data_IF_268830180985
#
_entry.id   IF_268830180985
#
_cell.length_a   1.000
_cell.length_b   1.000
_cell.length_c   1.000
_cell.angle_alpha   90.00
_cell.angle_beta   90.00
_cell.angle_gamma   90.00
#
_symmetry.space_group_name_H-M   'P 1'
#
loop_
_entity.id
_entity.type
_entity.pdbx_description
1 polymer ?
#
# COMPACT_ATOMS: atom_id res chain seq x y z
N UNK A 1 -17.87 -22.44 -19.28
CA UNK A 1 -18.79 -21.63 -19.45
C UNK A 1 -18.93 -20.76 -18.95
N UNK A 2 -19.39 -19.09 -19.26
CA UNK A 2 -19.48 -18.05 -19.00
C UNK A 2 -21.09 -18.10 -17.98
N UNK A 3 -21.11 -17.87 -16.50
CA UNK A 3 -22.36 -17.59 -16.04
C UNK A 3 -22.57 -16.24 -15.25
N UNK A 4 -23.99 -15.95 -14.96
CA UNK A 4 -23.65 -14.13 -13.98
C UNK A 4 -23.12 -14.91 -12.69
N UNK A 5 -22.97 -14.31 -12.04
CA UNK A 5 -22.51 -13.78 -10.43
C UNK A 5 -23.46 -14.55 -9.62
N UNK A 6 -24.74 -14.22 -9.65
CA UNK A 6 -25.59 -14.84 -8.99
C UNK A 6 -25.53 -16.50 -9.01
N UNK A 7 -25.40 -17.11 -10.29
CA UNK A 7 -25.22 -18.31 -10.53
C UNK A 7 -23.89 -19.53 -9.93
N UNK A 8 -23.00 -18.65 -10.10
CA UNK A 8 -21.75 -18.97 -9.58
C UNK A 8 -21.55 -18.96 -8.03
N UNK A 9 -22.51 -17.97 -7.45
CA UNK A 9 -22.39 -17.99 -5.67
C UNK A 9 -23.35 -19.12 -4.99
N UNK A 10 -24.77 -19.44 -6.03
CA UNK A 10 -25.57 -20.60 -5.42
C UNK A 10 -24.80 -21.42 -5.44
N UNK A 11 -23.94 -21.78 -6.61
CA UNK A 11 -23.61 -23.00 -7.09
C UNK A 11 -22.22 -23.47 -5.65
N UNK A 12 -21.73 -22.38 -5.04
CA UNK A 12 -20.72 -22.03 -4.12
C UNK A 12 -21.28 -22.27 -2.48
N UNK A 13 -22.79 -21.90 -2.29
CA UNK A 13 -23.07 -22.05 -0.71
C UNK A 13 -23.44 -23.11 -0.56
N UNK A 14 -24.16 -24.23 -1.67
CA UNK A 14 -24.85 -25.67 -1.24
C UNK A 14 -23.58 -26.26 -0.99
N UNK A 15 -22.21 -26.39 -0.69
CA UNK A 15 -21.29 -27.24 -0.74
C UNK A 15 -21.12 -27.79 1.14
N UNK A 16 -21.99 -27.81 1.92
CA UNK A 16 -21.78 -27.63 3.30
C UNK A 16 -22.93 -28.65 3.53
N UNK A 17 -22.75 -30.04 4.37
CA UNK A 17 -23.26 -30.88 4.79
C UNK A 17 -23.71 -32.42 4.25
N UNK A 18 -24.37 -32.69 3.29
CA UNK A 18 -24.92 -33.91 3.16
C UNK A 18 -24.05 -34.12 1.67
N UNK A 19 -24.48 -35.94 1.71
CA UNK A 19 -24.24 -36.43 -0.06
C UNK A 19 -24.62 -35.69 -1.40
N UNK A 20 -24.21 -34.42 -2.04
CA UNK A 20 -24.68 -34.00 -3.02
C UNK A 20 -25.43 -34.29 -3.90
N UNK A 21 -25.91 -33.14 -3.11
CA UNK A 21 -27.52 -32.83 -3.59
C UNK A 21 -27.10 -32.20 -5.12
N UNK A 22 -27.85 -32.74 -6.63
CA UNK A 22 -27.81 -31.83 -7.80
C UNK A 22 -28.02 -30.70 -7.52
N UNK A 23 -27.27 -30.00 -7.64
CA UNK A 23 -26.95 -28.49 -8.00
C UNK A 23 -27.73 -27.84 -8.92
N UNK A 24 -27.66 -28.25 -10.13
CA UNK A 24 -28.28 -28.17 -11.50
C UNK A 24 -28.59 -29.21 -12.31
N UNK A 25 -29.28 -29.03 -13.18
CA UNK A 25 -29.51 -29.99 -14.39
C UNK A 25 -29.33 -28.80 -15.83
N UNK A 26 -28.69 -29.76 -16.86
CA UNK A 26 -28.50 -29.01 -18.06
C UNK A 26 -29.52 -30.32 -18.97
N UNK A 27 -30.16 -29.31 -19.42
CA UNK A 27 -30.99 -29.60 -20.56
C UNK A 27 -30.86 -29.63 -21.53
N UNK A 28 -30.42 -30.82 -22.84
CA UNK A 28 -30.64 -30.49 -24.45
C UNK A 28 -31.70 -30.58 -25.01
N UNK A 29 -32.32 -29.45 -25.81
CA UNK A 29 -33.36 -30.30 -26.48
C UNK A 29 -32.89 -29.88 -28.09
N UNK A 30 -33.20 -30.86 -28.92
CA UNK A 30 -33.28 -31.41 -30.06
C UNK A 30 -33.95 -31.68 -30.83
N UNK A 31 -34.21 -30.54 -31.58
CA UNK A 31 -35.53 -30.89 -32.71
C UNK A 31 -35.27 -31.42 -34.04
N UNK A 32 -35.54 -32.85 -33.89
CA UNK A 32 -35.18 -33.48 -35.25
C UNK A 32 -36.14 -32.55 -36.66
N UNK A 33 -36.98 -31.95 -36.65
CA UNK A 33 -37.81 -31.48 -37.82
C UNK A 33 -37.08 -30.29 -38.09
N UNK A 34 -36.16 -30.08 -37.61
CA UNK A 34 -35.58 -28.44 -37.94
C UNK A 34 -34.26 -28.24 -38.44
N UNK A 35 -34.31 -29.50 -39.19
CA UNK A 35 -32.48 -30.16 -39.23
C UNK A 35 -31.71 -28.70 -40.37
N UNK A 36 -32.48 -28.01 -41.01
CA UNK A 36 -31.69 -27.34 -42.22
C UNK A 36 -31.12 -25.88 -42.05
N UNK A 37 -31.38 -25.56 -40.87
CA UNK A 37 -31.28 -23.96 -40.29
C UNK A 37 -30.28 -23.69 -39.76
N UNK A 38 -29.46 -22.82 -39.23
CA UNK A 38 -28.86 -22.34 -38.30
C UNK A 38 -29.33 -22.31 -37.10
N UNK A 39 -30.87 -22.41 -36.83
CA UNK A 39 -31.48 -22.81 -35.92
C UNK A 39 -32.02 -24.01 -35.58
N UNK A 40 -31.25 -25.14 -36.14
CA UNK A 40 -31.10 -26.43 -35.76
C UNK A 40 -30.35 -26.97 -34.78
N UNK A 41 -30.11 -25.75 -34.13
CA UNK A 41 -28.82 -26.35 -33.32
C UNK A 41 -29.26 -26.74 -31.74
N UNK A 42 -28.57 -27.77 -31.37
CA UNK A 42 -28.89 -28.00 -29.92
C UNK A 42 -29.43 -27.02 -28.80
N UNK A 43 -30.49 -27.02 -28.03
CA UNK A 43 -30.83 -26.20 -27.79
C UNK A 43 -30.48 -26.34 -25.76
N UNK A 44 -29.79 -25.84 -24.92
CA UNK A 44 -29.03 -26.00 -23.88
C UNK A 44 -29.11 -24.90 -22.91
N UNK A 45 -30.25 -25.80 -22.00
CA UNK A 45 -30.98 -24.49 -20.77
C UNK A 45 -30.04 -25.09 -19.58
N UNK A 46 -30.27 -24.38 -18.53
CA UNK A 46 -29.67 -24.80 -17.39
C UNK A 46 -30.74 -24.11 -16.13
N UNK A 47 -30.89 -25.38 -15.69
CA UNK A 47 -32.09 -25.33 -14.01
C UNK A 47 -31.67 -25.72 -12.75
N UNK A 48 -31.66 -24.37 -12.38
CA UNK A 48 -30.66 -23.94 -10.44
C UNK A 48 -31.90 -25.10 -9.83
N UNK A 49 -31.73 -26.03 -8.90
CA UNK A 49 -31.78 -26.54 -7.83
C UNK A 49 -31.76 -25.53 -6.83
N UNK A 50 -33.36 -25.13 -5.70
CA UNK A 50 -33.55 -24.49 -4.44
C UNK A 50 -33.78 -22.70 -5.11
N UNK A 51 -34.00 -22.82 -6.51
CA UNK A 51 -34.36 -21.79 -6.37
C UNK A 51 -36.02 -20.87 -6.34
N UNK A 52 -36.74 -22.10 -5.56
CA UNK A 52 -37.96 -22.04 -5.46
C UNK A 52 -38.55 -20.83 -4.10
N UNK A 53 -37.51 -20.52 -3.26
CA UNK A 53 -37.63 -19.68 -2.18
C UNK A 53 -36.96 -18.59 -2.57
N UNK A 54 -36.43 -18.05 -3.79
CA UNK A 54 -36.00 -16.97 -3.71
C UNK A 54 -35.86 -16.07 -5.49
N UNK A 55 -35.77 -14.99 -4.94
CA UNK A 55 -36.06 -13.88 -6.80
C UNK A 55 -34.48 -14.39 -7.13
N UNK A 56 -34.19 -15.62 -7.49
CA UNK A 56 -33.51 -16.13 -8.58
C UNK A 56 -33.57 -16.76 -9.40
N UNK A 57 -33.88 -16.53 -10.94
CA UNK A 57 -34.35 -16.67 -12.00
C UNK A 57 -34.08 -18.53 -11.86
N UNK A 58 -34.87 -19.48 -12.01
CA UNK A 58 -34.57 -21.20 -12.02
C UNK A 58 -34.13 -21.60 -13.62
N UNK A 59 -34.06 -21.03 -14.28
CA UNK A 59 -33.79 -21.35 -16.29
C UNK A 59 -32.70 -20.45 -16.30
N UNK A 60 -31.74 -20.57 -17.03
CA UNK A 60 -30.90 -19.86 -17.87
C UNK A 60 -31.04 -20.70 -18.99
N UNK A 61 -30.85 -20.24 -20.18
CA UNK A 61 -30.54 -20.43 -21.56
C UNK A 61 -28.56 -20.72 -21.66
N UNK A 62 -28.45 -21.40 -22.49
CA UNK A 62 -26.59 -21.56 -23.05
C UNK A 62 -26.92 -20.94 -24.04
N UNK A 63 -25.89 -20.27 -24.48
CA UNK A 63 -25.57 -19.93 -25.20
C UNK A 63 -24.08 -20.38 -26.52
N UNK A 64 -24.04 -21.38 -27.06
CA UNK A 64 -22.73 -21.89 -27.69
C UNK A 64 -22.28 -20.71 -28.59
N UNK A 65 -20.92 -20.48 -28.31
CA UNK A 65 -20.02 -19.93 -29.45
C UNK A 65 -19.80 -20.22 -30.85
N UNK A 66 -19.89 -19.53 -31.53
CA UNK A 66 -19.26 -20.06 -33.04
C UNK A 66 -17.81 -20.13 -33.25
N UNK A 67 -17.23 -18.92 -32.44
CA UNK A 67 -15.87 -18.16 -32.41
C UNK A 67 -15.16 -18.91 -31.11
N UNK A 68 -14.76 -19.96 -31.01
CA UNK A 68 -14.03 -20.19 -30.13
C UNK A 68 -12.33 -20.34 -30.80
N UNK A 69 -11.22 -19.68 -29.74
CA UNK A 69 -10.04 -19.63 -30.25
C UNK A 69 -9.60 -20.83 -29.02
N UNK A 70 -8.95 -22.13 -29.39
CA UNK A 70 -8.09 -23.18 -28.98
C UNK A 70 -7.36 -22.11 -27.84
N UNK A 71 -8.15 -23.50 -26.31
CA UNK A 71 -7.36 -22.74 -25.28
C UNK A 71 -8.01 -24.64 -24.88
N UNK A 72 -6.46 -24.45 -23.61
CA UNK A 72 -6.69 -25.97 -22.91
C UNK A 72 -6.53 -25.56 -21.31
N UNK A 73 -6.98 -26.38 -20.51
CA UNK A 73 -6.84 -26.09 -18.86
C UNK A 73 -6.12 -26.90 -18.59
N UNK A 74 -5.49 -26.16 -17.23
CA UNK A 74 -4.09 -27.05 -16.27
C UNK A 74 -4.59 -26.58 -14.79
N UNK A 75 -4.03 -27.34 -14.32
CA UNK A 75 -4.31 -27.80 -12.62
C UNK A 75 -2.88 -27.53 -12.17
N UNK A 76 -3.04 -26.69 -11.13
CA UNK A 76 -2.13 -26.60 -10.49
C UNK A 76 -2.05 -27.76 -8.88
N UNK A 77 -1.55 -28.53 -8.34
CA UNK A 77 -1.75 -29.21 -7.17
C UNK A 77 -1.38 -28.06 -6.08
N UNK A 78 -1.61 -28.17 -5.00
CA UNK A 78 -1.45 -27.81 -3.41
C UNK A 78 0.07 -27.67 -3.12
N UNK A 79 0.87 -29.12 -4.04
CA UNK A 79 2.20 -28.97 -3.89
C UNK A 79 3.27 -28.24 -5.13
N UNK A 80 2.50 -27.24 -6.18
CA UNK A 80 2.85 -26.78 -6.76
C UNK A 80 3.12 -27.61 -8.32
N UNK A 81 2.84 -28.61 -8.29
CA UNK A 81 2.83 -29.99 -9.20
C UNK A 81 1.72 -29.28 -10.92
N UNK A 82 2.42 -28.79 -11.60
CA UNK A 82 1.36 -28.59 -13.07
C UNK A 82 0.78 -29.38 -13.73
N UNK A 83 -0.12 -29.61 -14.35
CA UNK A 83 -0.67 -30.82 -15.40
C UNK A 83 -2.01 -30.30 -16.27
N UNK A 84 -1.42 -30.64 -17.32
CA UNK A 84 -2.68 -30.58 -18.54
C UNK A 84 -3.85 -31.47 -18.69
N UNK A 85 -5.17 -30.37 -18.13
CA UNK A 85 -6.11 -31.20 -17.43
C UNK A 85 -6.99 -31.58 -19.36
N UNK A 86 -7.13 -30.87 -20.45
CA UNK A 86 -7.69 -30.87 -21.30
C UNK A 86 -8.11 -30.01 -22.52
N UNK A 87 -8.20 -29.97 -23.42
CA UNK A 87 -8.51 -28.89 -24.61
C UNK A 87 -10.35 -28.50 -24.52
N UNK A 88 -10.04 -27.12 -24.26
CA UNK A 88 -12.11 -26.53 -24.62
C UNK A 88 -12.25 -26.88 -25.97
N UNK A 89 -13.37 -27.80 -26.14
CA UNK A 89 -13.71 -28.17 -27.17
C UNK A 89 -15.29 -26.76 -27.58
N UNK A 90 -16.10 -26.80 -26.60
CA UNK A 90 -17.29 -25.95 -26.50
C UNK A 90 -17.10 -24.76 -25.52
N UNK A 91 -18.00 -23.54 -26.09
CA UNK A 91 -17.97 -22.61 -24.88
C UNK A 91 -18.83 -22.14 -25.00
N UNK A 92 -19.77 -21.87 -23.72
CA UNK A 92 -21.15 -21.61 -23.30
C UNK A 92 -21.01 -19.93 -22.53
N UNK A 93 -22.05 -19.46 -22.96
CA UNK A 93 -22.42 -17.76 -22.60
C UNK A 93 -23.88 -18.11 -21.63
N UNK A 94 -23.81 -17.80 -20.62
CA UNK A 94 -25.44 -18.24 -19.96
C UNK A 94 -25.66 -17.18 -19.65
N UNK A 95 -27.71 -16.91 -20.24
CA UNK A 95 -28.55 -15.76 -20.13
C UNK A 95 -29.73 -16.36 -19.35
N UNK A 96 -30.28 -15.51 -18.65
CA UNK A 96 -31.24 -15.54 -17.95
C UNK A 96 -32.29 -16.19 -19.27
N UNK A 97 -32.99 -17.05 -19.18
CA UNK A 97 -34.45 -17.78 -19.96
C UNK A 97 -35.19 -16.31 -19.98
N UNK A 98 -36.26 -16.70 -20.99
CA UNK A 98 -37.36 -15.09 -21.74
C UNK A 98 -38.29 -15.02 -20.22
N UNK A 99 -38.53 -16.23 -19.42
CA UNK A 99 -39.83 -16.68 -18.57
C UNK A 99 -39.25 -15.98 -17.24
N UNK A 100 -38.29 -15.68 -17.44
CA UNK A 100 -37.89 -15.19 -15.56
C UNK A 100 -36.79 -14.11 -16.31
N UNK A 101 -37.14 -12.71 -16.83
CA UNK A 101 -36.43 -11.81 -17.59
C UNK A 101 -36.66 -10.99 -16.40
N UNK A 102 -38.04 -10.38 -15.57
CA UNK A 102 -38.47 -9.52 -15.29
C UNK A 102 -37.60 -9.34 -13.36
N UNK A 103 -37.61 -10.91 -12.72
CA UNK A 103 -37.05 -11.14 -11.68
C UNK A 103 -35.85 -10.95 -11.62
N UNK A 104 -35.36 -11.24 -12.61
CA UNK A 104 -33.68 -11.05 -12.94
C UNK A 104 -33.45 -9.30 -13.35
N UNK A 105 -33.64 -8.49 -13.90
CA UNK A 105 -33.64 -6.93 -14.00
C UNK A 105 -34.27 -6.35 -12.62
N UNK A 106 -35.19 -6.91 -12.08
CA UNK A 106 -35.15 -6.44 -10.49
C UNK A 106 -33.72 -7.03 -9.67
N UNK A 107 -33.11 -7.75 -9.70
CA UNK A 107 -32.05 -8.59 -9.05
C UNK A 107 -30.72 -7.10 -8.85
N UNK A 108 -31.08 -7.17 -10.97
CA UNK A 108 -29.92 -6.26 -11.69
C UNK A 108 -29.87 -5.14 -11.00
N UNK A 109 -30.96 -4.43 -10.89
CA UNK A 109 -31.18 -3.23 -10.35
C UNK A 109 -31.30 -2.82 -8.94
N UNK A 110 -31.82 -3.54 -7.86
CA UNK A 110 -31.26 -3.82 -6.29
C UNK A 110 -29.66 -3.83 -6.22
N UNK A 111 -28.74 -4.77 -6.99
CA UNK A 111 -27.56 -4.74 -7.04
C UNK A 111 -26.56 -3.36 -7.34
N UNK A 112 -27.06 -2.70 -8.55
CA UNK A 112 -26.89 -1.43 -9.13
C UNK A 112 -26.89 -0.20 -7.38
N UNK A 113 -28.48 -0.48 -6.99
CA UNK A 113 -28.18 0.37 -5.60
C UNK A 113 -27.76 -0.05 -5.16
N UNK A 114 -27.71 -0.96 -4.64
CA UNK A 114 -26.74 -1.39 -2.96
C UNK A 114 -25.43 -1.11 -3.73
N UNK A 115 -24.70 -1.44 -4.36
CA UNK A 115 -22.78 -0.71 -5.05
C UNK A 115 -22.97 0.37 -4.98
N UNK A 116 -24.22 1.58 -5.64
CA UNK A 116 -24.09 3.02 -5.47
C UNK A 116 -24.44 3.63 -4.34
N UNK A 117 -24.65 3.01 -3.22
CA UNK A 117 -24.89 3.19 -1.94
C UNK A 117 -23.41 3.56 -1.36
N UNK A 118 -22.81 4.73 -1.45
CA UNK A 118 -21.63 4.92 -0.22
C UNK A 118 -21.93 4.96 1.14
N UNK A 119 -20.57 3.92 1.47
CA UNK A 119 -21.09 3.25 3.17
C UNK A 119 -20.56 4.35 3.67
N UNK A 120 -18.85 5.22 3.20
CA UNK A 120 -18.59 6.21 3.95
C UNK A 120 -19.61 7.33 3.88
N UNK A 121 -19.55 7.68 4.88
CA UNK A 121 -20.16 9.74 4.96
C UNK A 121 -18.81 10.20 5.13
N UNK A 122 -18.96 11.63 4.35
CA UNK A 122 -17.96 12.39 4.27
C UNK A 122 -18.93 13.41 5.59
N UNK A 123 -18.00 13.24 6.75
CA UNK A 123 -18.75 14.88 7.51
C UNK A 123 -17.54 16.01 7.09
N UNK A 124 -18.90 16.75 6.71
CA UNK A 124 -18.61 18.17 5.93
C UNK A 124 -18.29 18.75 7.99
N UNK A 125 -17.10 19.15 7.98
CA UNK A 125 -16.90 19.81 9.40
C UNK A 125 -17.53 21.44 8.70
N UNK A 126 -18.55 21.91 9.36
CA UNK A 126 -19.59 22.86 9.19
C UNK A 126 -18.71 24.23 9.79
N UNK A 127 -17.99 24.15 10.62
CA UNK A 127 -17.47 25.15 11.28
C UNK A 127 -16.06 25.42 11.58
N UNK A 128 -15.43 25.58 10.33
CA UNK A 128 -13.69 25.28 10.39
C UNK A 128 -13.64 27.02 10.32
N UNK A 129 -13.47 27.47 11.36
CA UNK A 129 -12.89 28.97 11.58
C UNK A 129 -11.59 29.16 11.62
N UNK A 130 -11.05 28.31 10.80
CA UNK A 130 -9.55 28.17 10.56
C UNK A 130 -8.58 27.98 12.35
N UNK A 131 -9.31 27.95 13.30
CA UNK A 131 -8.66 27.75 14.53
C UNK A 131 -8.02 26.16 14.70
N UNK A 132 -8.06 25.52 13.88
CA UNK A 132 -7.32 24.18 13.64
C UNK A 132 -6.46 24.47 12.97
N UNK A 133 -5.58 24.94 12.02
CA UNK A 133 -5.22 25.47 11.15
C UNK A 133 -4.03 26.69 11.72
N UNK A 134 -4.17 26.93 12.61
CA UNK A 134 -3.30 28.29 13.40
C UNK A 134 -1.68 27.58 14.30
N UNK A 135 -0.49 27.13 13.70
CA UNK A 135 0.28 27.23 14.83
C UNK A 135 0.11 27.73 15.96
N UNK A 136 -0.13 26.80 17.35
CA UNK A 136 -0.15 27.61 18.28
C UNK A 136 0.56 28.46 18.75
N UNK A 137 0.46 29.66 18.97
CA UNK A 137 1.59 30.37 19.80
C UNK A 137 1.89 30.03 21.09
N UNK A 138 2.93 29.74 20.96
CA UNK A 138 3.81 29.50 22.48
C UNK A 138 4.05 27.63 22.84
N UNK A 139 4.08 26.41 22.25
CA UNK A 139 4.30 25.40 21.83
C UNK A 139 5.63 24.90 20.96
N UNK A 140 6.37 25.77 20.60
CA UNK A 140 7.78 25.33 20.38
C UNK A 140 8.66 24.27 21.18
N UNK A 141 8.00 24.05 22.10
CA UNK A 141 8.75 23.28 23.57
C UNK A 141 8.63 22.02 23.50
N UNK A 142 6.88 21.49 23.37
CA UNK A 142 6.63 20.48 24.19
C UNK A 142 6.04 19.06 23.00
N UNK A 143 6.20 19.18 21.45
CA UNK A 143 5.81 18.08 21.26
C UNK A 143 7.44 17.76 20.13
N UNK A 144 8.28 16.82 20.70
CA UNK A 144 9.20 16.29 19.30
C UNK A 144 8.31 14.62 19.78
N UNK A 145 7.99 14.80 18.64
CA UNK A 145 7.24 13.57 17.94
C UNK A 145 7.57 13.26 16.66
N UNK A 146 8.92 12.99 16.41
CA UNK A 146 10.05 12.78 14.99
C UNK A 146 11.20 12.52 15.13
N UNK A 147 11.63 11.36 14.65
CA UNK A 147 12.95 11.14 14.57
C UNK A 147 13.72 11.18 13.51
N UNK A 148 14.42 13.13 13.98
CA UNK A 148 15.22 13.84 13.16
C UNK A 148 15.47 15.13 13.82
N UNK A 149 16.04 15.82 14.98
CA UNK A 149 16.60 16.74 15.55
C UNK A 149 17.99 16.78 15.47
N UNK A 150 18.33 17.40 14.74
CA UNK A 150 19.50 18.05 15.08
C UNK A 150 19.59 19.04 15.48
N UNK A 151 20.26 19.06 17.10
CA UNK A 151 20.13 19.71 17.95
C UNK A 151 21.07 20.72 17.79
N UNK A 152 20.25 21.73 17.56
CA UNK A 152 21.12 23.62 17.66
C UNK A 152 21.41 23.96 18.95
N UNK A 153 22.32 24.17 19.56
CA UNK A 153 23.49 24.34 21.11
C UNK A 153 22.83 25.52 21.33
N UNK A 154 22.30 24.83 22.35
CA UNK A 154 21.86 25.96 23.68
C UNK A 154 22.88 26.98 23.66
N UNK A 155 22.58 28.62 23.63
CA UNK A 155 23.28 29.83 24.29
C UNK A 155 23.85 29.35 25.12
N UNK A 156 25.82 29.98 24.84
CA UNK A 156 26.68 29.87 25.54
C UNK A 156 26.61 31.44 26.55
N UNK A 157 26.76 31.07 27.75
CA UNK A 157 27.15 31.79 28.99
C UNK A 157 27.99 32.83 28.04
N UNK A 158 27.45 33.92 28.05
CA UNK A 158 28.77 35.27 28.14
C UNK A 158 29.48 35.49 29.27
N UNK A 159 30.69 34.44 29.28
CA UNK A 159 31.79 34.57 29.88
C UNK A 159 32.64 35.77 29.94
N UNK A 160 32.84 36.95 30.21
CA UNK A 160 33.69 37.90 30.18
C UNK A 160 34.86 37.00 30.34
N UNK A 161 35.72 36.45 29.31
CA UNK A 161 36.96 35.42 29.43
C UNK A 161 38.24 36.88 29.62
N UNK A 162 39.00 36.83 30.77
CA UNK A 162 40.22 37.32 31.18
C UNK A 162 41.30 36.65 31.05
N UNK A 163 42.47 37.31 29.85
CA UNK A 163 43.44 37.49 29.78
C UNK A 163 44.71 36.51 30.81
N UNK A 164 45.18 35.37 30.27
CA UNK A 164 45.76 34.54 30.90
C UNK A 164 47.41 35.16 31.29
N UNK A 165 47.87 34.68 32.49
CA UNK A 165 49.27 35.02 32.49
C UNK A 165 50.00 34.63 31.29
N UNK A 166 51.39 35.29 30.82
CA UNK A 166 52.21 34.37 29.73
C UNK A 166 52.88 33.66 30.12
N UNK A 167 53.59 33.08 31.05
CA UNK A 167 54.49 31.76 31.33
C UNK A 167 53.40 30.85 31.71
N UNK A 168 51.89 30.59 32.06
CA UNK A 168 51.33 29.99 32.39
C UNK A 168 50.63 29.29 30.89
N UNK A 169 50.46 30.28 29.76
CA UNK A 169 49.79 29.57 28.26
C UNK A 169 50.60 29.51 27.33
N UNK A 170 52.21 29.41 27.82
CA UNK A 170 53.33 28.65 27.30
C UNK A 170 52.84 27.30 27.69
N UNK A 171 53.17 26.99 28.79
CA UNK A 171 52.70 25.46 29.46
C UNK A 171 51.86 24.97 28.96
N UNK A 172 50.84 25.53 28.57
CA UNK A 172 49.37 24.87 28.58
C UNK A 172 49.56 24.73 26.78
N UNK A 173 50.38 25.30 26.44
CA UNK A 173 49.95 25.28 24.95
C UNK A 173 51.10 24.33 24.55
N UNK A 174 52.00 23.89 25.26
CA UNK A 174 52.91 23.10 25.00
C UNK A 174 52.26 21.67 25.48
N UNK A 175 52.33 21.43 26.21
CA UNK A 175 50.93 20.25 26.70
C UNK A 175 50.26 19.86 25.75
N UNK A 176 49.34 21.29 24.72
CA UNK A 176 48.31 20.68 23.76
C UNK A 176 48.91 19.92 23.24
N UNK A 177 50.35 20.95 22.35
CA UNK A 177 51.14 20.14 21.16
C UNK A 177 51.53 19.08 20.98
N UNK A 178 51.72 18.52 22.49
CA UNK A 178 52.68 17.14 22.70
C UNK A 178 51.48 16.26 22.30
N UNK A 179 50.30 16.18 23.20
CA UNK A 179 48.84 15.68 22.87
C UNK A 179 48.90 15.38 21.08
N UNK A 180 48.85 16.53 20.34
CA UNK A 180 48.59 16.31 19.05
C UNK A 180 49.32 17.21 18.44
N UNK A 181 50.24 17.25 16.76
CA UNK A 181 51.02 18.33 16.29
C UNK A 181 50.20 19.26 15.70
N UNK A 182 49.01 18.77 15.42
CA UNK A 182 47.84 20.09 14.96
C UNK A 182 46.35 20.10 15.66
N UNK A 183 46.22 21.33 16.02
CA UNK A 183 45.15 21.79 16.74
C UNK A 183 44.16 23.09 15.67
N UNK A 184 42.93 23.20 16.01
CA UNK A 184 41.78 24.06 15.45
C UNK A 184 41.90 25.52 16.45
N UNK A 185 42.01 26.35 15.92
CA UNK A 185 41.58 27.59 16.38
C UNK A 185 40.41 27.50 17.39
N UNK A 186 39.10 26.99 17.07
CA UNK A 186 38.26 26.69 18.04
C UNK A 186 38.53 25.81 19.17
N UNK A 187 39.49 24.59 18.94
CA UNK A 187 39.60 23.78 20.05
C UNK A 187 41.03 25.08 21.21
N UNK A 188 41.61 25.42 20.83
CA UNK A 188 42.73 26.23 21.07
C UNK A 188 41.62 26.96 22.21
N UNK A 189 41.15 27.95 21.78
CA UNK A 189 39.67 28.92 22.43
C UNK A 189 39.41 27.89 23.31
N UNK A 190 38.61 26.86 23.03
CA UNK A 190 37.84 26.15 23.97
C UNK A 190 39.07 25.48 25.32
N UNK A 191 40.15 25.00 25.13
CA UNK A 191 40.85 24.33 26.11
C UNK A 191 41.67 25.74 26.64
N UNK A 192 42.03 27.17 25.85
CA UNK A 192 42.84 28.05 27.08
C UNK A 192 41.91 28.92 27.29
N UNK A 193 40.56 28.60 27.16
CA UNK A 193 39.63 29.56 27.28
C UNK A 193 40.19 31.33 27.26
N UNK A 194 40.94 31.53 26.07
CA UNK A 194 41.46 32.86 25.42
C UNK A 194 40.26 33.86 24.69
N UNK A 195 40.67 34.93 24.40
CA UNK A 195 40.09 35.29 22.86
C UNK A 195 40.27 34.84 21.65
N UNK A 196 39.67 34.69 20.92
CA UNK A 196 40.47 34.20 19.76
C UNK A 196 41.92 34.87 19.14
N UNK A 197 41.89 36.42 19.12
CA UNK A 197 43.03 37.07 18.76
C UNK A 197 44.57 36.72 19.74
N UNK A 198 43.94 36.59 20.72
CA UNK A 198 45.25 36.25 21.81
C UNK A 198 45.98 34.30 21.74
N UNK A 199 44.50 33.97 21.37
CA UNK A 199 44.78 32.45 21.42
C UNK A 199 45.83 32.29 20.07
N UNK A 200 45.24 32.87 19.35
CA UNK A 200 46.13 33.13 17.58
C UNK A 200 47.82 33.15 17.92
N UNK A 201 47.86 34.69 18.20
CA UNK A 201 49.15 35.30 18.63
C UNK A 201 50.07 34.40 19.39
N UNK A 202 49.50 33.95 20.16
CA UNK A 202 50.27 32.79 21.28
C UNK A 202 50.97 31.41 21.31
N UNK A 203 49.88 31.01 19.34
CA UNK A 203 50.61 30.01 18.98
C UNK A 203 51.84 30.32 18.05
N UNK A 204 50.89 31.37 17.47
CA UNK A 204 52.10 32.02 16.31
C UNK A 204 53.56 32.32 17.40
N UNK A 205 53.47 32.96 18.54
CA UNK A 205 54.75 32.35 18.88
C UNK A 205 55.71 31.94 19.92
N UNK A 206 55.11 30.90 20.02
CA UNK A 206 56.08 29.71 20.08
C UNK A 206 56.08 28.94 19.07
N UNK A 207 55.34 28.97 17.71
CA UNK A 207 56.29 28.37 16.35
C UNK A 207 57.37 29.34 15.98
N UNK A 208 57.19 30.50 16.19
CA UNK A 208 58.75 31.81 15.83
C UNK A 208 59.51 30.77 17.08
N UNK A 209 59.28 30.52 18.59
CA UNK A 209 60.20 30.38 19.80
C UNK A 209 60.79 29.04 18.97
N UNK A 210 60.22 27.92 18.73
CA UNK A 210 60.92 26.95 18.16
C UNK A 210 61.31 26.48 17.07
N UNK A 211 61.60 27.65 16.12
CA UNK A 211 61.75 27.61 14.85
C UNK A 211 63.40 28.56 15.01
N UNK A 212 63.34 29.15 16.37
CA UNK A 212 64.64 29.69 16.44
C UNK A 212 65.63 29.14 17.02
N UNK A 213 65.64 27.57 18.19
CA UNK A 213 66.56 26.90 18.33
C UNK A 213 66.73 25.65 17.81
N UNK A 214 66.30 26.24 16.30
CA UNK A 214 66.85 24.94 14.76
C UNK A 214 67.52 25.98 14.03
N UNK A 215 68.35 27.01 14.70
CA UNK A 215 69.61 27.58 14.20
C UNK A 215 71.11 27.38 14.89
#
# INVERSE_FOLDING_TARGET
MKCPPLVSCSLRSSNQDHPSPSLAKVIVSIDPLHSNDDSASPQFTMELAGAESGNIPKRFSMEMSKDLIPMAVFSESSQGKISMEGKILNKFDMKPHPENLESYRKLCRERTQKYMTKTRKIQVIENDNGARMRPMPGMMGFIVSGPDKKKTPTKGSEMKRTRRDRGEMEEIMFKLFERQPNWTLKQLIQETDQPEAEAEASSLSLVKLLDRDIV
#
